data_IF_897190467667
#
_entry.id   IF_897190467667
#
_cell.length_a   1.000
_cell.length_b   1.000
_cell.length_c   1.000
_cell.angle_alpha   90.00
_cell.angle_beta   90.00
_cell.angle_gamma   90.00
#
_symmetry.space_group_name_H-M   'P 1'
#
loop_
_entity.id
_entity.type
_entity.pdbx_description
1 polymer ?
#
# COMPACT_ATOMS: atom_id res chain seq x y z
N UNK A 1 -57.74 -28.69 -56.69
CA UNK A 1 -56.46 -29.37 -55.85
C UNK A 1 -55.88 -28.11 -56.30
N UNK A 2 -55.95 -27.31 -54.60
CA UNK A 2 -54.92 -26.33 -54.74
C UNK A 2 -54.09 -26.84 -53.57
N UNK A 3 -52.87 -26.43 -54.37
CA UNK A 3 -51.57 -26.83 -53.74
C UNK A 3 -50.64 -25.56 -53.16
N UNK A 4 -50.92 -25.77 -51.62
CA UNK A 4 -50.62 -25.00 -50.44
C UNK A 4 -49.14 -24.98 -50.63
N UNK A 5 -48.15 -23.95 -51.06
CA UNK A 5 -46.52 -23.52 -50.42
C UNK A 5 -46.17 -23.31 -49.59
N UNK A 6 -45.61 -23.42 -48.40
CA UNK A 6 -45.65 -23.67 -47.53
C UNK A 6 -43.87 -23.10 -47.50
N UNK A 7 -43.86 -21.73 -47.26
CA UNK A 7 -42.42 -21.05 -47.35
C UNK A 7 -42.05 -21.51 -45.86
N UNK A 8 -41.03 -21.82 -45.57
CA UNK A 8 -40.31 -22.21 -43.85
C UNK A 8 -39.40 -20.56 -43.74
N UNK A 9 -39.37 -19.45 -43.35
CA UNK A 9 -38.55 -18.61 -43.28
C UNK A 9 -37.78 -19.13 -42.48
N UNK A 10 -36.53 -19.92 -42.72
CA UNK A 10 -35.27 -20.21 -41.40
C UNK A 10 -34.78 -18.35 -41.25
N UNK A 11 -35.52 -18.28 -39.87
CA UNK A 11 -34.54 -16.94 -39.12
C UNK A 11 -33.67 -17.22 -38.48
N UNK A 12 -32.32 -17.26 -39.32
CA UNK A 12 -31.12 -17.54 -38.53
C UNK A 12 -30.61 -16.31 -37.48
N UNK A 13 -31.12 -16.06 -36.36
CA UNK A 13 -30.33 -15.68 -35.33
C UNK A 13 -29.12 -15.78 -35.52
N UNK A 14 -28.45 -14.77 -35.99
CA UNK A 14 -26.94 -14.81 -35.71
C UNK A 14 -27.15 -13.52 -34.28
N UNK A 15 -27.19 -14.53 -33.39
CA UNK A 15 -26.89 -14.12 -32.02
C UNK A 15 -25.29 -13.50 -32.08
N UNK A 16 -25.19 -12.16 -31.97
CA UNK A 16 -23.85 -11.45 -32.19
C UNK A 16 -23.65 -11.39 -30.82
N UNK A 17 -23.23 -12.63 -29.49
CA UNK A 17 -22.67 -12.56 -28.28
C UNK A 17 -21.81 -11.63 -28.84
N UNK A 18 -21.94 -10.67 -27.45
CA UNK A 18 -20.90 -9.70 -26.84
C UNK A 18 -20.34 -10.66 -26.35
N UNK A 19 -18.62 -10.95 -25.83
CA UNK A 19 -17.82 -11.68 -25.45
C UNK A 19 -17.90 -11.30 -23.98
N UNK A 20 -17.90 -11.99 -23.33
CA UNK A 20 -18.00 -11.77 -21.65
C UNK A 20 -16.67 -10.82 -21.09
N UNK A 21 -16.98 -9.64 -20.77
CA UNK A 21 -15.84 -8.32 -20.47
C UNK A 21 -14.45 -9.23 -19.89
N UNK A 22 -14.68 -10.49 -18.87
CA UNK A 22 -12.91 -10.63 -19.02
C UNK A 22 -12.39 -11.07 -19.41
N UNK A 23 -12.82 -11.69 -20.86
CA UNK A 23 -12.27 -12.24 -22.07
C UNK A 23 -11.94 -10.75 -22.73
N UNK A 24 -12.89 -9.93 -23.31
CA UNK A 24 -12.31 -8.60 -23.65
C UNK A 24 -11.05 -8.09 -23.41
N UNK A 25 -11.50 -7.69 -21.45
CA UNK A 25 -9.90 -7.40 -21.21
C UNK A 25 -8.43 -8.35 -20.88
N UNK A 26 -8.79 -9.84 -20.85
CA UNK A 26 -8.13 -10.59 -21.23
C UNK A 26 -7.06 -10.45 -22.77
N UNK A 27 -8.29 -10.00 -23.75
CA UNK A 27 -7.46 -10.00 -25.08
C UNK A 27 -6.83 -8.69 -25.23
N UNK A 28 -6.51 -7.71 -24.01
CA UNK A 28 -5.62 -6.54 -24.30
C UNK A 28 -4.46 -6.69 -23.23
N UNK A 29 -4.40 -7.85 -22.38
CA UNK A 29 -2.77 -7.57 -22.20
C UNK A 29 -1.82 -7.85 -22.84
N UNK A 30 -0.54 -7.48 -23.13
CA UNK A 30 0.34 -7.25 -23.60
C UNK A 30 1.08 -8.69 -22.62
N UNK A 31 1.75 -9.55 -23.57
CA UNK A 31 1.93 -10.70 -22.93
C UNK A 31 3.69 -10.44 -22.83
N UNK A 32 3.81 -11.40 -22.16
CA UNK A 32 5.72 -11.48 -21.61
C UNK A 32 6.12 -12.57 -21.52
N UNK A 33 7.36 -12.92 -21.72
CA UNK A 33 7.87 -14.63 -21.36
C UNK A 33 8.86 -14.30 -20.23
N UNK A 34 9.42 -13.23 -20.13
CA UNK A 34 10.35 -12.53 -18.93
C UNK A 34 9.75 -11.29 -18.43
N UNK A 35 9.65 -11.33 -17.17
CA UNK A 35 8.66 -10.15 -16.47
C UNK A 35 9.57 -9.08 -16.78
N UNK A 36 11.00 -8.97 -16.92
CA UNK A 36 12.05 -7.75 -17.53
C UNK A 36 11.35 -7.13 -18.66
N UNK A 37 11.00 -7.75 -19.47
CA UNK A 37 10.49 -7.59 -21.22
C UNK A 37 9.10 -6.16 -20.84
N UNK A 38 8.28 -6.50 -19.42
CA UNK A 38 7.27 -5.67 -19.06
C UNK A 38 7.88 -4.22 -18.84
N UNK A 39 9.10 -3.56 -17.99
CA UNK A 39 9.10 -2.83 -17.48
C UNK A 39 9.16 -1.43 -18.47
N UNK A 40 9.78 -1.78 -19.57
CA UNK A 40 9.43 -0.50 -20.40
C UNK A 40 8.33 0.05 -20.80
N UNK A 41 7.35 -1.10 -21.15
CA UNK A 41 5.67 -0.47 -21.40
C UNK A 41 5.39 0.40 -20.00
N UNK A 42 5.97 -0.26 -18.67
CA UNK A 42 5.27 0.22 -17.54
C UNK A 42 6.30 1.59 -17.10
N UNK A 43 7.39 1.16 -17.87
CA UNK A 43 7.74 2.93 -17.67
C UNK A 43 7.28 3.66 -18.87
N UNK A 44 7.00 3.36 -19.74
CA UNK A 44 6.47 4.23 -20.75
C UNK A 44 4.87 4.50 -20.07
N UNK A 45 3.91 4.05 -19.49
CA UNK A 45 3.21 4.42 -18.86
C UNK A 45 3.24 5.38 -17.92
N UNK A 46 3.90 5.60 -16.29
CA UNK A 46 4.40 5.78 -15.67
C UNK A 46 5.13 7.24 -16.08
N UNK A 47 5.60 7.51 -17.19
CA UNK A 47 6.49 8.33 -17.74
C UNK A 47 6.52 9.90 -17.11
N UNK A 48 5.00 10.13 -17.06
CA UNK A 48 4.80 12.03 -16.87
C UNK A 48 4.14 11.70 -15.50
N UNK A 49 4.22 10.58 -14.65
CA UNK A 49 3.67 10.49 -12.78
C UNK A 49 4.50 11.09 -11.92
N UNK A 50 4.19 11.62 -11.09
CA UNK A 50 4.54 11.70 -9.61
C UNK A 50 4.70 10.99 -8.68
N UNK A 51 3.38 10.32 -8.63
CA UNK A 51 2.91 8.97 -7.96
C UNK A 51 2.56 7.75 -8.76
N UNK A 52 4.23 7.15 -8.06
CA UNK A 52 3.58 5.23 -8.68
C UNK A 52 3.47 4.64 -7.49
N UNK A 53 2.17 3.87 -7.21
CA UNK A 53 1.59 2.63 -6.06
C UNK A 53 1.57 1.48 -6.78
N UNK A 54 2.86 0.77 -6.13
CA UNK A 54 2.81 -0.54 -6.88
C UNK A 54 1.95 -1.64 -5.96
N UNK A 55 0.70 -2.28 -5.94
CA UNK A 55 0.02 -2.87 -5.26
C UNK A 55 0.52 -4.25 -4.78
N UNK A 56 -0.41 -5.54 -4.21
CA UNK A 56 0.56 -6.64 -4.26
C UNK A 56 -1.10 -7.17 -3.52
N UNK A 57 -1.53 -8.28 -3.95
CA UNK A 57 -3.49 -9.18 -3.60
C UNK A 57 -3.18 -9.73 -2.05
N UNK A 58 -1.55 -10.04 -1.52
CA UNK A 58 -1.65 -10.21 -0.52
C UNK A 58 -0.05 -10.17 0.44
N UNK A 59 -0.13 -10.13 1.59
CA UNK A 59 1.55 -9.61 1.77
C UNK A 59 2.21 -11.00 2.05
N UNK A 60 2.03 -11.69 1.27
CA UNK A 60 2.64 -13.50 1.58
C UNK A 60 2.61 -13.89 -0.43
N UNK A 61 2.88 -12.97 -0.87
CA UNK A 61 3.17 -12.67 -2.31
C UNK A 61 4.24 -13.14 -3.00
N UNK A 62 5.45 -13.87 -2.78
CA UNK A 62 6.85 -13.87 -3.19
C UNK A 62 7.33 -13.55 -4.15
N UNK A 63 6.46 -13.96 -5.01
CA UNK A 63 6.83 -13.85 -6.97
C UNK A 63 6.11 -12.06 -7.29
N UNK A 64 5.52 -11.18 -6.68
CA UNK A 64 5.14 -9.98 -6.79
C UNK A 64 6.20 -9.18 -5.96
N UNK A 65 6.65 -9.78 -4.88
CA UNK A 65 7.59 -9.03 -4.15
C UNK A 65 8.83 -9.06 -4.74
N UNK A 66 9.28 -10.14 -5.83
CA UNK A 66 10.66 -9.73 -6.82
C UNK A 66 10.33 -9.02 -7.60
N UNK A 67 9.56 -9.43 -8.32
CA UNK A 67 9.29 -8.27 -9.65
C UNK A 67 8.87 -6.77 -8.90
N UNK A 68 8.10 -6.80 -7.54
CA UNK A 68 8.10 -5.04 -7.77
C UNK A 68 9.38 -4.49 -7.29
N UNK A 69 10.39 -5.56 -6.92
CA UNK A 69 12.20 -4.95 -6.10
C UNK A 69 12.64 -4.53 -7.83
N UNK A 70 12.86 -5.42 -8.42
CA UNK A 70 13.61 -5.92 -9.74
C UNK A 70 12.75 -4.31 -10.91
N UNK A 71 11.35 -4.14 -10.98
CA UNK A 71 10.93 -3.07 -11.24
C UNK A 71 10.97 -1.91 -11.01
N UNK A 72 10.92 -1.29 -9.45
CA UNK A 72 11.42 -0.65 -8.71
C UNK A 72 13.11 -0.49 -9.30
N UNK A 73 13.86 -1.15 -8.70
CA UNK A 73 15.46 -0.79 -9.64
C UNK A 73 15.57 -0.33 -10.68
N UNK A 74 14.73 -0.74 -11.46
CA UNK A 74 14.52 -0.60 -13.29
C UNK A 74 14.06 0.85 -13.12
N UNK A 75 13.22 1.46 -12.57
CA UNK A 75 12.84 2.72 -12.63
C UNK A 75 13.39 3.60 -12.16
N UNK A 76 14.11 3.22 -11.47
CA UNK A 76 15.02 4.21 -10.54
C UNK A 76 16.24 4.05 -11.24
N UNK A 77 16.31 4.23 -12.00
CA UNK A 77 18.06 3.53 -13.11
C UNK A 77 18.77 5.17 -13.18
N UNK A 78 17.67 5.75 -12.83
CA UNK A 78 18.33 7.84 -13.33
C UNK A 78 18.15 8.40 -12.01
N UNK A 79 17.63 8.04 -10.73
CA UNK A 79 17.38 8.16 -9.48
C UNK A 79 16.47 9.28 -9.61
N UNK A 80 15.49 9.19 -10.49
CA UNK A 80 14.43 9.73 -10.68
C UNK A 80 13.24 9.50 -9.74
N UNK A 81 13.10 8.32 -9.01
CA UNK A 81 12.23 8.04 -7.72
C UNK A 81 12.48 8.11 -6.49
N UNK A 82 11.92 8.08 -5.36
CA UNK A 82 12.27 7.86 -4.42
C UNK A 82 11.53 6.57 -3.71
N UNK A 83 11.65 5.35 -2.68
CA UNK A 83 10.63 4.35 -2.47
C UNK A 83 9.93 4.98 -1.48
N UNK A 84 8.99 5.00 -1.29
CA UNK A 84 7.97 4.80 -0.20
C UNK A 84 7.13 3.98 0.67
N UNK A 85 7.36 3.28 1.55
CA UNK A 85 7.43 2.04 2.08
C UNK A 85 6.38 2.23 3.49
N UNK A 86 5.54 1.39 2.96
CA UNK A 86 4.15 0.70 3.91
C UNK A 86 5.17 0.04 4.90
N UNK A 87 4.69 -0.10 6.14
CA UNK A 87 5.21 -0.90 7.26
C UNK A 87 6.47 -0.19 7.79
N UNK A 88 6.87 1.11 7.19
CA UNK A 88 8.25 1.73 7.96
C UNK A 88 7.44 3.31 7.83
N UNK A 89 8.00 3.24 9.30
CA UNK A 89 7.39 4.54 10.29
C UNK A 89 8.02 5.93 9.56
N UNK A 90 7.30 6.94 10.01
CA UNK A 90 7.85 8.19 9.23
C UNK A 90 9.18 8.71 9.71
N UNK A 91 9.36 8.83 11.05
CA UNK A 91 10.56 9.10 12.17
C UNK A 91 11.46 8.22 11.62
N UNK A 92 11.41 7.01 11.61
CA UNK A 92 12.41 5.57 11.42
C UNK A 92 13.16 6.26 9.75
N UNK A 93 12.29 6.74 8.46
CA UNK A 93 13.19 7.09 7.43
C UNK A 93 13.93 8.26 7.88
N UNK A 94 13.22 9.25 8.85
CA UNK A 94 14.15 10.27 8.37
C UNK A 94 15.45 10.44 9.29
N UNK A 95 15.35 9.72 10.71
CA UNK A 95 16.48 8.99 11.25
C UNK A 95 17.56 8.50 10.20
N UNK A 96 16.95 7.66 9.49
CA UNK A 96 17.87 6.71 8.70
C UNK A 96 18.23 7.66 7.85
N UNK A 97 17.66 8.12 7.04
CA UNK A 97 18.27 8.94 5.90
C UNK A 97 19.29 10.45 6.32
N UNK A 98 19.46 10.24 7.91
CA UNK A 98 20.89 11.17 8.26
C UNK A 98 20.12 12.69 8.06
N UNK A 99 18.52 12.82 7.93
CA UNK A 99 18.17 14.17 8.32
C UNK A 99 17.82 14.73 9.33
N UNK A 100 17.43 13.62 10.84
CA UNK A 100 17.48 13.63 12.16
C UNK A 100 18.45 13.08 12.96
N UNK A 101 19.36 13.37 14.00
CA UNK A 101 20.08 12.48 14.60
C UNK A 101 19.99 10.93 15.43
N UNK A 102 20.11 10.12 15.58
CA UNK A 102 19.73 9.04 16.10
C UNK A 102 19.92 9.05 17.68
N UNK A 103 19.08 9.71 17.88
CA UNK A 103 19.09 10.52 19.40
C UNK A 103 18.31 8.92 19.95
N UNK A 104 18.98 8.78 21.32
CA UNK A 104 18.37 7.35 21.90
C UNK A 104 18.15 6.28 21.39
N UNK A 105 18.53 5.97 20.22
CA UNK A 105 18.35 4.46 19.58
C UNK A 105 19.68 3.63 19.07
N UNK A 106 19.84 2.65 19.58
CA UNK A 106 21.08 1.39 19.20
C UNK A 106 21.63 1.99 17.76
N UNK A 107 22.78 2.39 17.32
CA UNK A 107 23.03 2.18 16.14
C UNK A 107 23.09 0.69 15.34
N UNK A 108 22.83 -0.21 16.58
CA UNK A 108 23.14 -1.62 15.84
C UNK A 108 21.00 -1.62 15.11
N UNK A 109 20.23 -1.52 15.39
CA UNK A 109 19.18 -1.25 15.19
C UNK A 109 19.03 -0.54 14.49
N UNK A 110 19.64 0.64 13.85
CA UNK A 110 19.66 1.59 12.69
C UNK A 110 20.01 0.74 11.46
N UNK A 111 18.77 0.08 10.62
CA UNK A 111 18.80 -0.56 9.64
C UNK A 111 17.52 -0.52 8.96
N UNK A 112 17.63 0.16 7.37
CA UNK A 112 16.28 -0.58 7.19
C UNK A 112 15.51 -1.15 7.32
N UNK A 113 16.56 -2.72 7.05
CA UNK A 113 16.12 -4.37 6.88
C UNK A 113 15.08 -4.15 8.94
N UNK A 114 15.50 -3.58 9.99
CA UNK A 114 14.63 -3.39 11.04
C UNK A 114 14.04 -2.49 11.13
N UNK A 115 13.92 -1.23 10.68
CA UNK A 115 13.05 -0.41 10.29
C UNK A 115 11.69 -0.71 9.78
N UNK A 116 11.93 -1.40 8.33
CA UNK A 116 10.65 -1.92 7.41
C UNK A 116 10.07 -2.86 8.39
N UNK A 117 8.57 -3.70 7.78
CA UNK A 117 8.57 -4.08 8.53
C UNK A 117 8.20 -5.82 7.66
N UNK A 118 9.26 -6.45 8.52
CA UNK A 118 9.65 -7.91 8.75
C UNK A 118 9.14 -8.77 7.62
N UNK A 119 7.26 -8.54 7.05
CA UNK A 119 6.77 -9.16 6.04
C UNK A 119 7.58 -9.07 4.71
N UNK A 120 8.24 -7.52 4.18
CA UNK A 120 9.07 -7.93 3.73
C UNK A 120 10.42 -7.91 3.47
N UNK A 121 11.15 -6.88 4.41
CA UNK A 121 12.46 -6.54 4.96
C UNK A 121 13.24 -8.15 4.93
N UNK A 122 12.45 -9.25 5.51
CA UNK A 122 12.76 -10.50 5.95
C UNK A 122 12.78 -11.38 4.94
N UNK A 123 12.30 -10.84 3.54
CA UNK A 123 12.19 -11.76 2.98
C UNK A 123 13.35 -12.05 1.74
N UNK A 124 13.06 -13.28 1.40
CA UNK A 124 14.29 -13.33 0.06
C UNK A 124 14.41 -12.75 -1.20
N UNK A 125 12.98 -12.31 -1.57
CA UNK A 125 12.55 -11.58 -2.63
C UNK A 125 12.96 -10.08 -2.49
N UNK A 126 12.58 -9.40 -1.39
CA UNK A 126 12.87 -8.34 -1.38
C UNK A 126 14.85 -7.86 -1.11
N UNK A 127 15.42 -9.05 -0.74
CA UNK A 127 16.38 -8.70 -0.36
C UNK A 127 17.57 -7.55 -1.20
N UNK A 128 17.20 -7.63 -2.67
CA UNK A 128 17.86 -6.99 -3.37
C UNK A 128 17.45 -5.72 -3.14
N UNK A 129 16.34 -5.01 -3.09
CA UNK A 129 15.64 -3.87 -3.24
C UNK A 129 16.15 -3.52 -1.40
N UNK A 130 16.69 -4.06 -0.38
CA UNK A 130 17.17 -4.00 1.14
C UNK A 130 18.43 -3.72 0.95
N UNK A 131 19.40 -4.14 0.20
CA UNK A 131 20.37 -3.92 -0.08
C UNK A 131 20.95 -2.56 -0.68
N UNK A 132 19.78 -2.45 -1.84
CA UNK A 132 19.67 -1.24 -2.46
C UNK A 132 19.69 0.37 -1.84
N UNK A 133 18.73 0.01 -0.89
CA UNK A 133 18.40 0.92 -0.21
C UNK A 133 19.55 1.27 0.95
N UNK A 134 19.88 0.01 1.22
CA UNK A 134 21.06 0.58 2.45
C UNK A 134 22.44 0.55 2.13
N UNK A 135 22.91 0.53 0.70
CA UNK A 135 24.25 0.98 0.28
C UNK A 135 23.62 2.76 -0.30
N UNK A 136 22.61 3.10 0.00
CA UNK A 136 22.20 4.59 -1.12
C UNK A 136 21.73 4.87 -1.94
N UNK A 137 21.79 3.61 -2.97
CA UNK A 137 21.32 3.26 -4.32
C UNK A 137 19.93 3.95 -4.61
N UNK A 138 19.19 3.47 -3.61
CA UNK A 138 17.60 3.83 -3.81
C UNK A 138 17.08 4.63 -2.33
N UNK A 139 16.96 5.67 -3.00
CA UNK A 139 16.27 6.62 -1.32
C UNK A 139 15.04 6.32 -0.95
N UNK A 140 14.56 5.91 0.54
CA UNK A 140 13.23 5.76 0.85
C UNK A 140 13.21 6.62 1.80
N UNK A 141 11.19 6.64 1.96
CA UNK A 141 10.64 6.92 3.22
C UNK A 141 9.97 6.25 3.51
N UNK A 142 9.43 6.25 4.92
CA UNK A 142 8.55 5.83 5.66
C UNK A 142 7.44 6.46 5.56
N UNK A 143 6.05 6.37 5.49
CA UNK A 143 5.00 6.51 5.39
C UNK A 143 3.98 6.13 6.47
N UNK A 144 4.03 5.16 7.42
CA UNK A 144 3.25 4.49 7.55
C UNK A 144 2.94 4.89 9.58
N UNK A 145 1.99 4.98 10.40
CA UNK A 145 1.83 5.34 11.01
C UNK A 145 1.69 4.07 11.76
N UNK A 146 1.76 3.34 11.63
CA UNK A 146 1.79 1.95 12.95
C UNK A 146 3.40 1.73 13.07
N UNK A 147 3.39 1.06 14.80
CA UNK A 147 5.03 1.32 15.42
C UNK A 147 5.18 0.58 14.32
N UNK A 148 6.70 1.32 14.18
CA UNK A 148 8.01 0.50 13.89
C UNK A 148 9.26 0.83 14.65
N UNK A 149 10.15 0.91 14.45
CA UNK A 149 11.46 0.65 15.15
C UNK A 149 11.35 2.06 16.10
N UNK A 150 11.10 3.19 15.57
CA UNK A 150 11.59 4.54 15.95
C UNK A 150 10.38 5.07 17.03
N UNK A 151 8.76 4.26 16.93
CA UNK A 151 7.96 4.89 17.57
C UNK A 151 8.15 4.12 19.29
N UNK A 152 9.07 2.87 19.41
CA UNK A 152 9.39 2.66 20.61
C UNK A 152 10.27 3.27 21.32
N UNK A 153 10.70 4.58 20.91
CA UNK A 153 11.74 5.62 21.12
C UNK A 153 10.94 6.45 21.33
N UNK A 154 10.07 7.23 20.45
CA UNK A 154 9.29 8.33 20.28
C UNK A 154 9.56 9.64 21.71
N UNK A 155 8.58 9.44 22.73
CA UNK A 155 8.63 9.99 23.78
C UNK A 155 10.27 10.34 24.25
N UNK A 156 11.30 9.43 24.62
CA UNK A 156 12.63 9.74 24.74
C UNK A 156 13.25 10.68 23.52
N UNK A 157 12.96 10.46 22.56
CA UNK A 157 13.63 10.82 21.60
C UNK A 157 12.90 12.36 21.43
N UNK A 158 11.60 12.45 21.35
CA UNK A 158 10.52 13.78 21.55
C UNK A 158 11.86 15.00 22.38
N UNK A 159 11.81 14.47 23.60
CA UNK A 159 12.56 15.08 24.93
C UNK A 159 13.93 15.36 24.65
N UNK A 160 14.69 14.19 23.56
CA UNK A 160 16.05 14.78 23.52
C UNK A 160 16.78 15.66 22.66
N UNK A 161 15.70 15.77 21.88
CA UNK A 161 15.56 16.73 20.47
C UNK A 161 15.76 17.78 20.72
N UNK A 162 14.88 18.43 21.68
CA UNK A 162 14.35 19.77 22.49
C UNK A 162 14.34 20.36 23.93
N UNK A 163 14.62 21.07 24.26
CA UNK A 163 14.82 21.88 25.33
C UNK A 163 12.97 22.14 25.81
N UNK A 164 12.98 22.30 24.71
CA UNK A 164 11.27 23.22 24.59
C UNK A 164 10.61 22.51 25.47
N UNK A 165 10.84 21.05 24.73
CA UNK A 165 10.07 19.87 25.23
C UNK A 165 10.15 19.09 26.09
N UNK A 166 11.44 18.98 26.80
CA UNK A 166 12.05 18.56 28.26
C UNK A 166 11.37 19.34 29.40
N UNK A 167 10.79 20.07 29.20
CA UNK A 167 10.20 21.56 30.17
C UNK A 167 8.72 20.49 30.51
N UNK A 168 7.99 20.33 29.26
CA UNK A 168 6.74 19.40 29.21
C UNK A 168 6.65 17.85 30.20
N UNK A 169 7.65 17.36 29.98
CA UNK A 169 7.97 16.16 30.06
C UNK A 169 8.41 15.89 31.53
N UNK A 170 8.84 16.68 32.10
CA UNK A 170 9.65 17.06 33.35
C UNK A 170 8.64 16.27 34.38
N UNK A 171 8.91 15.50 35.42
CA UNK A 171 8.64 15.33 36.48
C UNK A 171 8.07 13.48 35.91
N UNK A 172 7.00 13.59 36.52
CA UNK A 172 6.09 12.14 37.07
C UNK A 172 5.43 11.96 35.15
N UNK A 173 5.70 13.30 34.53
CA UNK A 173 4.70 12.93 33.09
C UNK A 173 5.41 12.43 32.38
N UNK A 174 6.61 12.66 32.25
CA UNK A 174 7.86 11.21 31.39
C UNK A 174 6.76 9.88 31.53
N UNK A 175 7.14 9.31 33.08
CA UNK A 175 7.03 8.14 33.36
C UNK A 175 5.54 7.57 32.93
N UNK A 176 4.62 8.48 32.89
CA UNK A 176 2.93 8.55 32.80
C UNK A 176 2.81 8.39 31.36
N UNK A 177 3.38 8.92 30.23
CA UNK A 177 3.54 9.58 29.38
C UNK A 177 3.79 8.27 28.33
N UNK A 178 5.24 7.32 28.81
CA UNK A 178 5.68 6.35 28.12
C UNK A 178 5.06 5.10 28.98
N UNK A 179 4.02 5.18 29.79
CA UNK A 179 3.72 4.02 30.21
C UNK A 179 2.20 3.70 29.24
N UNK A 180 1.55 4.79 28.75
CA UNK A 180 0.78 4.93 28.07
C UNK A 180 0.67 4.32 26.60
N UNK A 181 1.95 5.41 26.36
CA UNK A 181 2.60 5.18 25.27
C UNK A 181 3.12 3.25 24.23
N UNK A 182 3.72 2.53 25.15
CA UNK A 182 3.92 1.36 25.31
C UNK A 182 2.93 0.89 25.25
N UNK A 183 1.52 0.86 25.66
CA UNK A 183 0.21 0.37 25.97
C UNK A 183 -0.54 0.40 24.29
N UNK A 184 -0.17 1.68 24.12
CA UNK A 184 -0.65 2.44 22.23
C UNK A 184 -0.12 1.47 21.28
N UNK A 185 1.20 0.91 21.69
CA UNK A 185 2.34 0.56 20.33
C UNK A 185 1.68 -1.15 20.98
N UNK A 186 1.65 -1.13 22.45
CA UNK A 186 0.73 -2.79 22.13
C UNK A 186 -0.67 -3.63 21.85
N UNK A 187 -1.04 -2.06 20.87
CA UNK A 187 -2.33 -2.40 21.18
C UNK A 187 -3.12 -2.98 22.25
N UNK A 188 -3.18 -2.58 23.25
CA UNK A 188 -3.60 -2.80 24.80
C UNK A 188 -5.05 -2.18 24.39
N UNK A 189 -5.61 -3.40 24.67
CA UNK A 189 -7.70 -3.58 24.41
C UNK A 189 -7.84 -2.82 25.90
N UNK A 190 -7.23 -3.11 26.53
CA UNK A 190 -7.50 -2.55 28.27
C UNK A 190 -7.26 -0.56 28.59
N UNK A 191 -7.00 0.02 27.33
CA UNK A 191 -6.66 1.61 27.18
C UNK A 191 -7.97 1.92 27.92
N UNK A 192 -8.00 3.03 28.49
CA UNK A 192 -9.37 3.69 29.03
C UNK A 192 -9.36 4.85 28.11
N UNK A 193 -10.65 5.85 27.12
CA UNK A 193 -10.62 6.79 26.60
C UNK A 193 -9.87 7.71 27.15
N UNK A 194 -9.91 7.89 28.84
CA UNK A 194 -9.31 9.33 29.41
C UNK A 194 -7.54 9.00 29.66
N UNK A 195 -6.71 7.65 29.21
CA UNK A 195 -5.16 7.42 29.40
C UNK A 195 -4.79 7.90 27.43
N UNK A 196 -5.85 7.60 27.03
CA UNK A 196 -6.19 7.88 25.55
C UNK A 196 -5.56 9.79 25.56
N UNK A 197 -7.36 10.32 25.96
CA UNK A 197 -7.27 11.58 25.98
C UNK A 197 -6.01 12.64 27.01
N UNK A 198 -5.31 11.89 27.93
CA UNK A 198 -4.37 12.26 28.25
C UNK A 198 -3.08 12.28 27.16
N UNK A 199 -2.84 11.40 26.54
CA UNK A 199 -1.73 10.90 25.58
C UNK A 199 -2.24 12.12 24.87
N UNK A 200 -2.85 12.31 23.88
CA UNK A 200 -3.15 13.44 22.58
C UNK A 200 -3.16 14.74 23.44
N UNK A 201 -3.51 15.43 24.59
CA UNK A 201 -3.35 16.19 24.77
C UNK A 201 -1.94 16.25 25.49
N UNK A 202 -1.31 15.50 25.73
CA UNK A 202 0.45 15.92 26.06
C UNK A 202 0.52 15.62 24.68
N UNK A 203 0.84 14.92 23.53
CA UNK A 203 0.99 15.48 22.16
C UNK A 203 0.72 16.50 21.81
N UNK A 204 0.20 17.19 22.11
CA UNK A 204 -0.48 18.46 21.39
C UNK A 204 0.58 19.92 22.50
N UNK A 205 0.79 18.95 23.57
CA UNK A 205 1.31 20.32 24.25
C UNK A 205 2.44 20.52 24.16
N UNK A 206 3.34 19.08 23.44
CA UNK A 206 4.79 19.25 23.36
C UNK A 206 4.65 19.53 21.84
N UNK A 207 3.81 19.42 21.09
CA UNK A 207 3.36 20.30 19.59
C UNK A 207 3.64 21.85 19.70
N UNK A 208 3.23 22.09 20.91
CA UNK A 208 2.92 23.51 20.81
C UNK A 208 4.31 24.05 21.59
N UNK A 209 4.76 23.29 22.62
CA UNK A 209 6.64 23.74 22.62
C UNK A 209 7.46 23.45 21.85
N UNK A 210 7.26 22.99 20.40
CA UNK A 210 8.08 22.86 19.30
C UNK A 210 7.73 24.42 18.21
N UNK A 211 6.63 24.58 18.98
CA UNK A 211 7.16 26.60 18.27
C UNK A 211 7.95 27.48 18.57
N UNK A 212 8.45 27.08 19.59
CA UNK A 212 9.64 27.55 19.79
C UNK A 212 11.05 27.23 19.23
N UNK A 213 10.77 25.77 18.90
CA UNK A 213 12.17 25.65 17.99
C UNK A 213 12.73 26.31 17.04
N UNK A 214 13.93 26.73 16.70
CA UNK A 214 14.68 27.42 15.62
C UNK A 214 14.68 26.64 14.24
N UNK A 215 15.12 25.31 14.39
CA UNK A 215 15.10 24.60 13.32
C UNK A 215 14.27 23.98 12.66
N UNK A 216 13.70 24.98 11.39
CA UNK A 216 12.77 24.34 11.16
C UNK A 216 12.03 23.21 10.10
N UNK A 217 13.20 22.50 9.96
CA UNK A 217 13.04 20.94 9.53
C UNK A 217 12.66 20.06 10.40
N UNK A 218 13.60 20.17 11.56
CA UNK A 218 13.71 18.89 12.84
C UNK A 218 12.27 19.61 12.59
N UNK A 219 11.67 21.13 13.05
CA UNK A 219 10.32 20.67 13.85
C UNK A 219 9.55 20.21 13.29
N UNK A 220 9.25 20.66 11.85
CA UNK A 220 8.32 20.11 10.52
C UNK A 220 8.45 18.36 10.88
N UNK A 221 9.54 17.78 10.73
CA UNK A 221 9.62 16.20 11.25
C UNK A 221 8.97 15.57 12.31
N UNK A 222 9.49 16.36 13.63
CA UNK A 222 8.95 16.03 14.58
C UNK A 222 6.98 16.29 14.76
N UNK A 223 7.32 17.51 14.24
CA UNK A 223 5.36 17.32 14.25
C UNK A 223 4.75 16.32 13.86
N UNK A 224 5.16 16.05 12.64
CA UNK A 224 4.61 14.98 11.52
C UNK A 224 4.73 13.79 12.31
N UNK A 225 5.80 13.45 13.38
CA UNK A 225 6.24 12.26 13.86
C UNK A 225 4.72 12.32 15.17
N UNK A 226 4.29 13.54 15.77
CA UNK A 226 3.09 14.03 16.57
C UNK A 226 1.95 13.42 16.00
N UNK A 227 1.94 13.75 14.55
CA UNK A 227 0.73 12.98 13.84
C UNK A 227 0.39 11.97 13.60
N UNK A 228 1.15 11.33 13.32
CA UNK A 228 1.33 9.68 13.06
C UNK A 228 0.99 9.09 14.70
N UNK A 229 1.81 9.79 15.45
CA UNK A 229 1.30 9.01 16.65
C UNK A 229 0.08 9.24 17.33
N UNK A 230 -0.70 10.47 17.07
CA UNK A 230 -2.05 10.92 17.12
C UNK A 230 -3.05 9.91 16.35
N UNK A 231 -2.45 9.72 15.02
CA UNK A 231 -3.28 9.02 13.76
C UNK A 231 -3.45 7.57 14.41
N UNK A 232 -2.59 7.10 15.29
CA UNK A 232 -2.21 5.73 15.69
C UNK A 232 -3.25 5.93 17.20
N UNK A 233 -3.17 6.57 17.89
CA UNK A 233 -3.71 6.71 19.21
C UNK A 233 -5.15 6.41 18.42
N UNK A 234 -5.16 7.35 17.61
CA UNK A 234 -7.14 7.02 17.15
C UNK A 234 -7.54 5.55 17.14
N UNK A 235 -6.49 4.89 16.12
CA UNK A 235 -7.02 3.56 15.72
C UNK A 235 -7.16 2.84 17.08
N UNK A 236 -6.35 2.90 18.06
CA UNK A 236 -6.13 2.36 19.41
C UNK A 236 -7.72 2.68 20.36
N UNK A 237 -7.71 3.50 19.85
CA UNK A 237 -9.31 4.12 20.70
C UNK A 237 -10.51 3.78 19.68
N UNK A 238 -10.70 3.51 18.46
CA UNK A 238 -11.56 2.66 18.24
C UNK A 238 -11.79 1.19 18.36
N UNK A 239 -10.51 0.96 18.54
CA UNK A 239 -10.24 -0.93 19.00
C UNK A 239 -10.22 -1.57 18.00
N UNK A 240 -9.82 -2.57 18.10
CA UNK A 240 -9.43 -4.13 17.09
C UNK A 240 -10.55 -5.18 16.80
N UNK A 241 -11.34 -4.50 17.92
CA UNK A 241 -12.67 -6.04 17.82
C UNK A 241 -13.77 -5.68 17.44
N UNK A 242 -14.63 -4.87 16.89
CA UNK A 242 -15.67 -4.13 16.49
C UNK A 242 -15.55 -4.30 14.66
N UNK A 243 -16.07 -4.66 14.15
CA UNK A 243 -16.11 -4.39 12.38
C UNK A 243 -16.30 -3.02 11.86
N UNK A 244 -17.05 -2.20 12.54
CA UNK A 244 -17.26 -1.14 12.04
C UNK A 244 -15.94 0.17 12.42
N UNK A 245 -15.79 -0.38 13.57
CA UNK A 245 -14.78 0.54 14.15
C UNK A 245 -13.14 0.09 13.28
N UNK A 246 -12.84 -1.19 12.99
CA UNK A 246 -11.68 -1.35 11.91
C UNK A 246 -12.01 -0.34 10.87
N UNK A 247 -12.97 -0.58 10.25
CA UNK A 247 -13.01 0.28 8.96
C UNK A 247 -12.83 1.44 8.96
N UNK A 248 -13.25 2.46 10.61
CA UNK A 248 -12.62 4.02 10.68
C UNK A 248 -11.42 3.47 10.95
N UNK A 249 -10.78 2.71 11.27
CA UNK A 249 -9.05 2.75 11.73
C UNK A 249 -8.12 2.63 10.61
N UNK A 250 -8.90 1.80 9.30
CA UNK A 250 -8.10 1.86 8.16
C UNK A 250 -8.34 2.96 7.85
N UNK A 251 -9.72 3.67 7.96
CA UNK A 251 -9.84 5.54 7.03
C UNK A 251 -8.24 6.14 7.83
N UNK A 252 -8.48 6.21 9.12
CA UNK A 252 -7.38 6.94 9.61
C UNK A 252 -6.08 6.46 9.36
N UNK A 253 -5.47 5.69 9.26
CA UNK A 253 -4.21 5.02 8.78
C UNK A 253 -3.99 5.66 7.20
N UNK A 254 -4.54 5.06 6.46
CA UNK A 254 -4.50 5.87 5.15
C UNK A 254 -4.07 7.39 5.04
N UNK A 255 -5.57 7.99 5.70
CA UNK A 255 -5.28 9.40 5.52
C UNK A 255 -4.17 9.67 5.78
N UNK A 256 -3.57 9.03 7.12
CA UNK A 256 -2.18 9.61 7.71
C UNK A 256 -1.11 8.80 6.75
N UNK A 257 -0.71 7.90 6.06
CA UNK A 257 -0.14 7.33 5.29
C UNK A 257 0.12 8.29 3.77
N UNK A 258 -1.40 9.12 3.16
CA UNK A 258 -1.11 10.09 2.48
C UNK A 258 -1.03 11.31 2.70
N UNK A 259 -1.31 11.64 3.69
CA UNK A 259 -0.92 13.04 4.64
C UNK A 259 0.81 12.93 4.78
N UNK A 260 1.62 11.86 4.86
CA UNK A 260 2.89 11.82 4.88
C UNK A 260 3.27 11.63 3.66
N UNK A 261 2.91 11.45 2.77
CA UNK A 261 3.84 11.45 1.20
C UNK A 261 3.14 12.67 0.69
N UNK A 262 2.13 13.54 1.30
CA UNK A 262 1.99 14.49 0.91
C UNK A 262 3.28 15.59 1.29
N UNK A 263 2.89 15.57 2.92
CA UNK A 263 4.57 16.00 3.33
C UNK A 263 5.66 15.91 2.45
N UNK A 264 6.13 14.57 2.14
CA UNK A 264 7.66 14.30 1.74
C UNK A 264 7.78 15.29 0.27
N UNK A 265 6.86 14.99 -0.88
CA UNK A 265 6.46 15.42 -1.64
C UNK A 265 6.09 17.08 -1.69
N UNK A 266 6.25 17.56 -0.72
CA UNK A 266 5.77 18.95 -0.71
C UNK A 266 7.34 19.46 0.21
N UNK A 267 7.91 18.68 0.34
CA UNK A 267 9.66 19.38 0.90
C UNK A 267 10.37 18.54 -0.01
N UNK A 268 10.66 17.53 -0.67
CA UNK A 268 11.06 17.58 -2.02
C UNK A 268 10.20 17.67 -3.22
N UNK A 269 9.84 18.92 -4.01
CA UNK A 269 9.36 19.14 -5.09
C UNK A 269 9.90 18.42 -6.18
N UNK A 270 11.21 17.99 -6.22
CA UNK A 270 11.86 18.23 -7.68
C UNK A 270 11.95 16.37 -7.80
N UNK A 271 11.28 15.39 -6.42
CA UNK A 271 10.91 14.38 -6.51
C UNK A 271 9.73 13.25 -6.92
N UNK A 272 10.17 12.29 -7.57
CA UNK A 272 8.94 11.13 -7.56
C UNK A 272 8.66 10.36 -6.51
N UNK A 273 7.59 9.81 -6.50
CA UNK A 273 8.12 8.61 -5.56
C UNK A 273 7.47 7.19 -6.62
N UNK A 274 7.98 5.88 -5.75
CA UNK A 274 7.12 4.89 -6.03
C UNK A 274 6.72 4.40 -4.39
N UNK A 275 5.34 4.18 -4.50
CA UNK A 275 4.96 3.74 -3.43
C UNK A 275 4.78 2.04 -3.55
N UNK A 276 5.33 1.44 -2.67
CA UNK A 276 5.32 -0.22 -1.72
C UNK A 276 4.24 0.11 -1.00
N UNK A 277 3.27 -0.90 -1.39
CA UNK A 277 2.05 -0.82 -0.30
C UNK A 277 1.12 -2.22 -0.82
N UNK A 278 -0.22 -2.35 -0.44
CA UNK A 278 -1.50 -3.60 -0.56
C UNK A 278 -1.90 -2.63 -1.90
N UNK A 279 -2.74 -4.05 -3.30
CA UNK A 279 -3.56 -3.28 -3.80
C UNK A 279 -5.02 -2.45 -3.20
N UNK A 280 -5.34 -3.20 -1.75
CA UNK A 280 -6.16 -2.46 -1.29
C UNK A 280 -5.75 -1.29 -0.83
N UNK A 281 -4.60 -0.67 -0.89
CA UNK A 281 -4.47 0.53 -0.15
C UNK A 281 -3.78 1.31 -1.47
N UNK A 282 -3.51 0.79 -2.57
CA UNK A 282 -3.36 1.52 -3.92
C UNK A 282 -4.45 1.84 -4.59
N UNK A 283 -5.80 1.45 -4.24
CA UNK A 283 -6.97 1.78 -4.96
C UNK A 283 -7.51 2.88 -4.94
N UNK A 284 -7.38 3.62 -5.94
CA UNK A 284 -8.24 5.06 -5.98
C UNK A 284 -9.47 5.17 -5.80
N UNK A 285 -10.53 4.00 -6.17
CA UNK A 285 -11.77 3.91 -5.79
C UNK A 285 -12.10 2.95 -5.13
N UNK A 286 -11.78 2.41 -4.45
CA UNK A 286 -12.54 1.20 -3.93
C UNK A 286 -14.01 1.11 -3.91
N UNK A 287 -14.25 2.02 -3.72
CA UNK A 287 -15.95 1.95 -3.61
C UNK A 287 -16.93 1.41 -5.13
N UNK A 288 -16.11 1.22 -6.06
CA UNK A 288 -16.38 0.88 -7.66
C UNK A 288 -16.44 -0.66 -7.58
N UNK A 289 -15.92 -1.29 -6.62
CA UNK A 289 -15.88 -3.06 -6.39
C UNK A 289 -16.77 -3.25 -5.34
N UNK A 290 -17.78 -4.01 -5.83
CA UNK A 290 -18.56 -5.12 -5.21
C UNK A 290 -18.10 -5.93 -3.99
N UNK A 291 -18.17 -5.46 -2.53
CA UNK A 291 -18.20 -6.81 -1.41
C UNK A 291 -18.31 -7.64 -1.72
N UNK A 292 -19.88 -7.42 -1.55
CA UNK A 292 -20.85 -8.81 -1.40
C UNK A 292 -20.87 -9.78 -0.83
N UNK A 293 -19.89 -9.19 0.76
CA UNK A 293 -19.80 -10.49 1.49
C UNK A 293 -20.55 -10.28 2.71
N UNK A 294 -21.64 -10.78 3.65
CA UNK A 294 -21.66 -10.57 4.78
C UNK A 294 -20.86 -10.53 5.88
N UNK A 295 -21.07 -10.04 7.19
CA UNK A 295 -22.35 -9.06 7.17
C UNK A 295 -22.09 -7.51 6.85
N UNK A 296 -21.47 -7.02 5.96
CA UNK A 296 -21.72 -5.69 5.46
C UNK A 296 -20.89 -5.66 3.79
N UNK A 297 -22.13 -6.38 3.28
CA UNK A 297 -21.93 -6.13 1.67
C UNK A 297 -21.97 -5.16 1.03
N UNK A 298 -21.68 -3.78 1.64
CA UNK A 298 -21.55 -2.31 1.50
C UNK A 298 -19.99 -2.10 1.72
N UNK A 299 -19.51 -2.89 2.59
CA UNK A 299 -18.30 -2.44 2.98
C UNK A 299 -17.40 -1.24 2.71
N UNK A 300 -17.03 -1.75 1.12
CA UNK A 300 -16.01 -0.64 0.03
C UNK A 300 -16.62 0.50 0.53
N UNK A 301 -17.94 0.91 0.36
CA UNK A 301 -18.36 2.28 0.41
C UNK A 301 -17.88 3.01 1.39
N UNK A 302 -17.52 2.48 2.74
CA UNK A 302 -17.06 2.56 3.48
C UNK A 302 -15.40 2.99 3.72
N UNK A 303 -14.64 2.38 2.64
CA UNK A 303 -13.23 2.90 2.87
C UNK A 303 -13.19 4.21 1.68
N UNK A 304 -11.87 5.14 2.43
CA UNK A 304 -11.10 6.56 1.63
C UNK A 304 -9.75 5.81 1.58
N UNK A 305 -9.15 5.20 0.81
CA UNK A 305 -7.61 4.66 1.21
C UNK A 305 -6.53 5.28 0.01
N UNK A 306 -5.87 5.28 0.83
CA UNK A 306 -4.30 5.92 0.45
C UNK A 306 -4.10 6.15 -1.17
N UNK A 307 -5.14 5.84 -1.87
CA UNK A 307 -4.52 6.07 -3.37
C UNK A 307 -5.91 6.61 -3.75
N UNK A 308 -7.06 7.29 -2.98
CA UNK A 308 -7.37 7.84 -3.51
C UNK A 308 -7.39 9.30 -2.59
N UNK A 309 -7.14 8.98 -1.60
CA UNK A 309 -6.45 10.37 -1.01
C UNK A 309 -5.23 10.77 -1.88
N UNK A 310 -4.57 10.58 -2.34
CA UNK A 310 -3.19 10.77 -2.94
C UNK A 310 -4.14 11.73 -4.43
N UNK A 311 -4.63 10.65 -5.25
CA UNK A 311 -5.49 11.18 -6.47
C UNK A 311 -5.98 12.72 -6.44
N UNK A 312 -6.74 12.54 -5.08
CA UNK A 312 -7.51 13.90 -4.64
C UNK A 312 -5.98 15.30 -4.56
N UNK A 313 -4.87 14.84 -4.03
CA UNK A 313 -3.92 15.64 -3.68
C UNK A 313 -3.46 16.39 -4.75
N UNK A 314 -2.73 14.95 -5.77
CA UNK A 314 -2.15 15.07 -6.62
C UNK A 314 -2.89 14.80 -8.13
N UNK A 315 -4.08 15.45 -8.38
CA UNK A 315 -5.00 15.15 -9.77
C UNK A 315 -4.02 14.72 -10.89
N UNK A 316 -4.41 13.25 -11.58
CA UNK A 316 -3.85 13.14 -12.49
C UNK A 316 -2.06 12.64 -12.83
N UNK A 317 -1.90 12.97 -11.65
CA UNK A 317 -0.14 12.59 -11.51
C UNK A 317 0.02 11.35 -10.54
N UNK A 318 -0.89 10.46 -10.20
CA UNK A 318 -0.90 9.30 -9.79
C UNK A 318 -1.26 8.11 -10.63
N UNK A 319 -0.25 7.00 -10.55
CA UNK A 319 -0.48 5.73 -11.31
C UNK A 319 -0.80 4.75 -10.32
N UNK A 320 -1.69 4.11 -10.20
CA UNK A 320 -2.05 2.92 -9.26
C UNK A 320 -1.55 1.55 -9.96
N UNK A 321 -0.56 0.54 -9.96
CA UNK A 321 -0.25 -0.67 -10.39
C UNK A 321 -1.03 -2.11 -10.04
N UNK A 322 -1.77 -2.23 -10.37
CA UNK A 322 -2.43 -3.51 -9.25
C UNK A 322 -1.37 -4.94 -9.83
N UNK A 323 -1.30 -5.62 -9.10
CA UNK A 323 -0.76 -7.29 -9.13
C UNK A 323 -1.22 -8.50 -9.02
N UNK A 324 -1.33 -9.24 -9.79
CA UNK A 324 -2.87 -10.40 -9.06
C UNK A 324 -2.25 -11.85 -9.91
N UNK A 325 -2.76 -12.72 -9.66
CA UNK A 325 -2.09 -14.12 -10.08
C UNK A 325 -3.12 -15.07 -10.93
N UNK A 326 -2.46 -16.10 -11.55
CA UNK A 326 -3.76 -16.74 -12.33
C UNK A 326 -3.30 -18.28 -11.58
N UNK A 327 -2.22 -18.43 -10.75
CA UNK A 327 -2.33 -19.51 -10.03
C UNK A 327 -0.83 -19.83 -9.17
N UNK A 328 -0.11 -20.90 -8.77
CA UNK A 328 0.71 -20.60 -7.69
C UNK A 328 -0.27 -20.88 -6.45
N UNK A 329 0.74 -20.65 -5.29
CA UNK A 329 0.68 -20.17 -3.68
C UNK A 329 1.16 -18.97 -3.12
N UNK A 330 0.39 -18.74 -2.21
CA UNK A 330 1.10 -17.52 -1.41
C UNK A 330 1.44 -18.18 0.08
N UNK A 331 1.92 -17.38 0.86
CA UNK A 331 2.13 -17.85 2.38
C UNK A 331 3.25 -16.97 2.55
N UNK A 332 3.24 -16.83 3.73
CA UNK A 332 4.28 -15.77 4.69
C UNK A 332 5.70 -16.26 4.99
N UNK A 333 6.49 -15.75 4.79
CA UNK A 333 7.86 -16.81 4.85
C UNK A 333 8.32 -17.41 6.28
N UNK A 334 8.09 -17.29 7.25
CA UNK A 334 7.92 -17.54 8.60
C UNK A 334 6.84 -18.96 8.97
N UNK A 335 5.86 -19.25 7.97
CA UNK A 335 5.12 -20.27 7.79
C UNK A 335 5.45 -21.37 6.88
N UNK A 336 5.23 -22.54 7.42
CA UNK A 336 5.31 -23.70 7.16
C UNK A 336 4.42 -23.98 5.87
N UNK A 337 3.35 -23.52 5.72
CA UNK A 337 2.20 -23.75 5.15
C UNK A 337 2.09 -22.41 3.84
N UNK A 338 1.51 -22.74 2.94
CA UNK A 338 0.90 -21.61 1.71
C UNK A 338 -0.62 -22.48 1.06
N UNK A 339 -0.88 -21.28 1.43
CA UNK A 339 -2.48 -21.31 0.43
C UNK A 339 -2.28 -21.12 -0.99
N UNK A 340 -2.96 -21.82 -1.94
CA UNK A 340 -2.65 -22.08 -2.98
C UNK A 340 -4.14 -21.10 -3.50
N UNK A 341 -3.55 -20.59 -5.01
CA UNK A 341 -4.19 -19.31 -5.48
C UNK A 341 -5.35 -20.19 -6.51
N UNK A 342 -6.23 -20.21 -6.42
CA UNK A 342 -7.33 -20.31 -7.41
C UNK A 342 -8.01 -19.79 -8.21
N UNK A 343 -7.63 -19.05 -9.28
CA UNK A 343 -8.81 -18.08 -10.07
C UNK A 343 -10.28 -18.81 -10.42
N UNK A 344 -11.02 -17.78 -9.54
CA UNK A 344 -12.86 -18.54 -10.44
C UNK A 344 -12.47 -17.92 -11.70
N UNK A 345 -13.41 -19.46 -12.41
CA UNK A 345 -13.32 -19.73 -14.03
C UNK A 345 -14.49 -18.47 -13.94
N UNK A 346 -15.17 -17.38 -13.87
CA UNK A 346 -15.62 -16.33 -13.90
C UNK A 346 -14.79 -15.10 -14.04
N UNK A 347 -13.29 -15.40 -13.59
CA UNK A 347 -12.41 -14.16 -13.33
C UNK A 347 -11.73 -13.68 -14.41
N UNK A 348 -11.26 -12.50 -14.61
CA UNK A 348 -10.03 -12.31 -15.39
C UNK A 348 -9.05 -13.28 -15.59
N UNK A 349 -7.98 -13.20 -14.33
CA UNK A 349 -7.35 -13.82 -14.15
C UNK A 349 -7.48 -15.95 -14.71
N UNK A 350 -8.71 -16.46 -14.76
CA UNK A 350 -8.90 -17.48 -15.32
C UNK A 350 -8.59 -17.55 -16.57
N UNK A 351 -9.20 -16.57 -17.26
CA UNK A 351 -8.94 -16.43 -18.76
C UNK A 351 -7.85 -15.82 -19.06
N UNK A 352 -6.85 -15.53 -18.77
CA UNK A 352 -5.00 -15.06 -18.58
C UNK A 352 -4.36 -16.30 -18.44
N UNK A 353 -4.94 -17.09 -17.15
CA UNK A 353 -4.07 -18.72 -17.21
C UNK A 353 -4.47 -19.02 -18.06
N UNK A 354 -5.25 -19.14 -19.30
CA UNK A 354 -5.19 -19.86 -19.77
C UNK A 354 -5.14 -19.65 -21.61
N UNK A 355 -3.93 -18.79 -21.40
CA UNK A 355 -3.61 -18.18 -22.67
C UNK A 355 -2.35 -18.69 -22.70
N UNK A 356 -1.76 -19.22 -21.58
CA UNK A 356 -0.39 -19.72 -21.72
C UNK A 356 0.80 -18.20 -21.51
N UNK A 357 0.16 -17.23 -21.10
CA UNK A 357 0.65 -16.20 -20.81
C UNK A 357 1.60 -16.03 -19.39
N UNK A 358 3.04 -16.18 -19.59
CA UNK A 358 3.99 -15.83 -18.29
C UNK A 358 3.57 -14.74 -16.81
N UNK A 359 3.72 -13.65 -18.10
CA UNK A 359 3.32 -11.97 -17.13
C UNK A 359 2.55 -11.85 -18.29
N UNK A 360 1.61 -10.51 -17.53
CA UNK A 360 0.92 -9.32 -18.57
C UNK A 360 1.05 -8.22 -18.07
N UNK A 361 1.03 -7.36 -19.10
CA UNK A 361 0.76 -6.42 -18.11
C UNK A 361 -0.59 -5.61 -19.26
N UNK A 362 -1.42 -4.70 -18.75
CA UNK A 362 -2.89 -3.88 -19.26
C UNK A 362 -2.69 -2.71 -19.28
N UNK A 363 -2.37 -1.29 -19.31
CA UNK A 363 -2.50 -0.04 -19.25
C UNK A 363 -3.73 0.31 -19.63
N UNK A 364 -5.07 0.12 -17.96
CA UNK A 364 -6.18 0.80 -18.01
C UNK A 364 -6.04 2.61 -18.73
N UNK A 365 -5.33 3.05 -17.48
CA UNK A 365 -5.55 4.40 -17.97
C UNK A 365 -5.85 4.99 -19.67
N UNK A 366 -5.28 4.40 -20.63
CA UNK A 366 -5.62 4.56 -21.70
C UNK A 366 -7.01 3.99 -22.43
N UNK A 367 -7.49 3.21 -21.65
CA UNK A 367 -8.94 2.49 -21.61
C UNK A 367 -10.22 3.42 -20.82
N UNK A 368 -10.61 4.59 -21.72
CA UNK A 368 -11.44 5.48 -21.43
C UNK A 368 -12.79 4.75 -21.68
N UNK A 369 -12.92 3.81 -22.73
CA UNK A 369 -13.99 2.99 -22.88
C UNK A 369 -14.49 2.13 -21.75
N UNK A 370 -13.58 1.69 -20.77
CA UNK A 370 -13.89 0.86 -20.01
C UNK A 370 -13.90 1.31 -18.48
N UNK A 371 -14.27 2.48 -18.60
CA UNK A 371 -14.68 3.11 -17.38
C UNK A 371 -15.96 2.76 -16.44
N UNK A 372 -16.86 2.04 -16.71
CA UNK A 372 -18.50 1.64 -16.86
C UNK A 372 -18.32 0.46 -17.00
N UNK A 373 -17.36 -0.57 -17.41
CA UNK A 373 -16.71 -1.80 -17.47
C UNK A 373 -16.83 -2.69 -16.32
N UNK A 374 -17.92 -3.18 -16.37
CA UNK A 374 -17.86 -4.28 -14.86
C UNK A 374 -17.28 -5.45 -14.67
N UNK A 375 -16.33 -6.15 -14.60
CA UNK A 375 -15.62 -7.50 -14.73
C UNK A 375 -15.33 -8.35 -13.36
N UNK A 376 -15.03 -9.47 -13.65
CA UNK A 376 -14.75 -10.21 -12.42
C UNK A 376 -12.96 -10.63 -12.17
N UNK A 377 -12.85 -10.00 -10.80
CA UNK A 377 -10.97 -9.88 -11.08
C UNK A 377 -10.38 -10.31 -9.70
N UNK A 378 -9.60 -11.17 -9.59
CA UNK A 378 -9.10 -11.11 -8.37
C UNK A 378 -8.23 -10.45 -7.15
N UNK A 379 -7.77 -9.67 -8.04
CA UNK A 379 -6.91 -8.16 -7.56
C UNK A 379 -6.85 -8.34 -6.03
N UNK A 380 -8.10 -8.41 -5.47
CA UNK A 380 -8.22 -8.04 -3.94
C UNK A 380 -8.37 -8.97 -3.09
N UNK A 381 -7.39 -9.81 -2.38
CA UNK A 381 -6.92 -10.78 -1.82
C UNK A 381 -7.16 -11.96 -2.20
N UNK A 382 -7.02 -12.25 -3.58
CA UNK A 382 -7.71 -13.29 -4.10
C UNK A 382 -9.19 -13.99 -4.48
N UNK A 383 -9.96 -12.75 -3.74
CA UNK A 383 -11.08 -12.85 -3.90
C UNK A 383 -11.67 -12.73 -5.44
N UNK A 384 -12.45 -13.28 -5.66
CA UNK A 384 -13.13 -13.42 -6.81
C UNK A 384 -14.76 -11.96 -6.78
N UNK A 385 -14.41 -10.96 -7.46
CA UNK A 385 -15.22 -9.76 -7.06
C UNK A 385 -15.48 -8.94 -8.54
N UNK A 386 -16.90 -8.73 -8.67
CA UNK A 386 -17.36 -7.39 -9.84
C UNK A 386 -16.98 -6.22 -9.43
N UNK A 387 -16.23 -5.26 -10.13
CA UNK A 387 -16.33 -4.03 -10.37
C UNK A 387 -15.75 -3.23 -11.44
N UNK A 388 -15.46 -1.85 -11.30
CA UNK A 388 -15.24 -0.86 -12.24
C UNK A 388 -13.71 -0.56 -12.07
N UNK A 389 -12.66 -1.92 -12.40
CA UNK A 389 -11.61 -2.18 -12.03
C UNK A 389 -10.44 -1.02 -12.68
N UNK A 390 -11.48 -0.13 -13.81
CA UNK A 390 -10.61 1.08 -14.61
C UNK A 390 -10.64 1.87 -14.23
N UNK A 391 -11.56 2.44 -13.00
CA UNK A 391 -11.76 3.20 -12.16
C UNK A 391 -11.15 3.18 -10.46
N UNK A 392 -10.79 2.60 -10.73
CA UNK A 392 -9.44 1.61 -9.36
C UNK A 392 -7.90 1.67 -9.55
N UNK A 393 -7.54 1.01 -10.36
CA UNK A 393 -6.60 1.04 -11.07
C UNK A 393 -6.14 1.29 -12.05
N UNK A 394 -5.22 2.19 -12.67
CA UNK A 394 -4.73 2.82 -13.85
C UNK A 394 -3.89 1.58 -14.94
N UNK A 395 -3.72 0.53 -14.20
CA UNK A 395 -2.66 -0.68 -14.71
C UNK A 395 -3.11 -1.86 -13.93
N UNK A 396 -3.19 -3.06 -14.70
CA UNK A 396 -3.04 -4.72 -14.02
C UNK A 396 -1.83 -5.39 -14.48
N UNK A 397 -1.02 -5.71 -13.91
CA UNK A 397 0.37 -6.99 -13.83
C UNK A 397 -0.45 -8.23 -13.41
N UNK A 398 0.16 -9.05 -14.23
CA UNK A 398 -0.64 -10.47 -14.07
C UNK A 398 0.58 -11.37 -14.16
N UNK A 399 0.94 -12.42 -13.34
CA UNK A 399 1.54 -13.26 -12.70
C UNK A 399 0.80 -14.52 -13.10
N UNK A 400 1.32 -15.63 -14.07
CA UNK A 400 0.86 -16.88 -13.85
C UNK A 400 0.89 -17.64 -12.75
N UNK A 401 1.65 -17.80 -12.36
CA UNK A 401 2.10 -18.78 -10.98
C UNK A 401 2.90 -17.88 -10.28
N UNK A 402 2.18 -17.61 -8.63
CA UNK A 402 2.82 -16.74 -7.80
C UNK A 402 3.81 -17.99 -6.98
N UNK A 403 4.69 -18.08 -5.82
CA UNK A 403 4.72 -18.48 -4.82
C UNK A 403 4.81 -17.83 -3.88
N UNK A 404 4.86 -18.20 -2.80
CA UNK A 404 5.22 -18.06 -1.47
C UNK A 404 6.48 -17.35 -0.97
N UNK A 405 6.31 -15.71 -0.21
CA UNK A 405 7.36 -15.68 0.18
C UNK A 405 8.55 -16.76 1.12
N UNK A 406 9.55 -16.46 1.03
CA UNK A 406 10.83 -17.00 1.38
C UNK A 406 11.82 -16.22 2.77
N UNK A 407 12.31 -16.69 3.68
CA UNK A 407 12.89 -16.38 4.33
C UNK A 407 14.25 -15.67 4.19
N UNK A 408 15.39 -14.88 4.13
CA UNK A 408 16.44 -14.48 3.64
C UNK A 408 17.28 -15.63 4.58
N UNK A 409 17.93 -16.43 4.08
CA UNK A 409 18.88 -16.79 4.95
C UNK A 409 19.92 -16.05 5.48
N UNK A 410 20.01 -16.05 6.32
CA UNK A 410 21.41 -15.32 7.10
C UNK A 410 22.28 -16.07 7.52
#
# INVERSE_FOLDING_TARGET
>A
MKKLYLFALLLTFVSCGTKPAEKQIADQFMAFSDESDSFEPIKAAVKDKRIVILGEAGHADGRTFEIKSELIEYLNTDNEYDVVLEGMGFLDAAVLQGVLPPLCIDSNYLDVANAWNALWSQTKETSSLVNAMHSGKVRYWGMDCQPSLSDYFLIPYLMASSPCVSSVLAGNTFDSLMAIHDRIIGMDTTLTHNELDYFDAKMNQIRKALEDETDMEKKAILDMAIDNALAFSGQVRLGFTEWDAQNEGINIRDRQMAENVEWYLNRYPDRNVIIWTANFHGAKQISQINYGKEPDPDLYNKYVLLGEHLEKAFPGQVYSLAFTSGGGSEGYFYANDSTAIVPDSISMEFQLSHRGMEYGFCDLSQRKDWTDLVFYSTILGYDCKPGKWAQTFDGIFYIKENHKAHEINR
#
